data_IF_626931274831
#
_entry.id   IF_626931274831
#
_cell.length_a   1.000
_cell.length_b   1.000
_cell.length_c   1.000
_cell.angle_alpha   90.00
_cell.angle_beta   90.00
_cell.angle_gamma   90.00
#
_symmetry.space_group_name_H-M   'P 1'
#
loop_
_entity.id
_entity.type
_entity.pdbx_description
1 polymer ?
#
# COMPACT_ATOMS: atom_id res chain seq x y z
N UNK A 1 -18.85 65.38 11.78
CA UNK A 1 -18.16 64.73 11.06
C UNK A 1 -17.88 63.27 11.01
N UNK A 2 -18.22 62.38 11.30
CA UNK A 2 -18.28 61.40 12.43
C UNK A 2 -17.68 60.29 11.58
N UNK A 3 -16.39 59.29 11.03
CA UNK A 3 -16.03 58.90 9.93
C UNK A 3 -17.02 57.22 10.78
N UNK A 4 -17.28 57.00 10.19
CA UNK A 4 -17.92 55.57 10.28
C UNK A 4 -16.55 54.43 9.79
N UNK A 5 -16.45 53.58 10.93
CA UNK A 5 -15.86 52.80 10.34
C UNK A 5 -16.52 51.02 10.11
N UNK A 6 -16.23 50.86 8.52
CA UNK A 6 -16.66 49.60 8.29
C UNK A 6 -16.02 49.05 8.84
N UNK A 7 -16.85 47.83 9.90
CA UNK A 7 -16.49 46.61 9.96
C UNK A 7 -16.92 45.56 8.94
N UNK A 8 -15.41 45.16 8.81
CA UNK A 8 -15.58 43.81 8.19
C UNK A 8 -16.11 42.90 8.62
N UNK A 9 -17.12 42.09 8.11
CA UNK A 9 -17.58 41.31 8.11
C UNK A 9 -16.32 39.83 8.82
N UNK A 10 -16.15 39.55 9.86
CA UNK A 10 -15.61 38.09 10.49
C UNK A 10 -16.09 37.20 9.41
N UNK A 11 -15.27 36.03 8.27
CA UNK A 11 -15.19 35.29 7.82
C UNK A 11 -15.65 34.41 8.31
N UNK A 12 -16.88 34.17 8.68
CA UNK A 12 -17.66 32.61 8.75
C UNK A 12 -16.64 31.33 8.53
N UNK A 13 -16.32 30.92 9.68
CA UNK A 13 -15.52 29.78 9.39
C UNK A 13 -16.30 28.75 9.34
N UNK A 14 -16.98 28.13 8.04
CA UNK A 14 -18.17 26.69 7.76
C UNK A 14 -16.97 25.42 8.05
N UNK A 15 -17.39 25.41 9.71
CA UNK A 15 -16.80 23.82 9.79
C UNK A 15 -17.44 22.91 9.37
N UNK A 16 -17.02 21.69 9.04
CA UNK A 16 -17.37 20.59 8.42
C UNK A 16 -18.50 20.61 9.60
N UNK A 17 -19.48 19.89 9.24
CA UNK A 17 -20.64 19.15 10.26
C UNK A 17 -19.86 17.48 10.23
N UNK A 18 -19.80 17.13 11.16
CA UNK A 18 -19.12 15.47 11.96
C UNK A 18 -19.64 14.46 11.07
N UNK A 19 -20.51 14.67 10.39
CA UNK A 19 -20.79 13.40 9.67
C UNK A 19 -19.97 13.55 7.90
N UNK A 20 -19.54 14.65 7.80
CA UNK A 20 -18.74 14.96 6.99
C UNK A 20 -17.26 15.02 6.88
N UNK A 21 -17.35 15.24 8.29
CA UNK A 21 -15.39 15.25 8.76
C UNK A 21 -15.50 13.63 8.65
N UNK A 22 -16.45 12.44 8.89
CA UNK A 22 -16.28 11.30 9.33
C UNK A 22 -15.68 10.60 7.71
N UNK A 23 -16.87 11.69 6.82
CA UNK A 23 -16.41 10.91 5.47
C UNK A 23 -16.04 10.88 5.16
N UNK A 24 -15.61 12.43 5.29
CA UNK A 24 -13.71 12.75 4.55
C UNK A 24 -12.62 11.83 4.85
N UNK A 25 -12.40 11.16 6.30
CA UNK A 25 -11.77 10.37 7.02
C UNK A 25 -11.63 9.10 6.52
N UNK A 26 -13.10 8.91 6.41
CA UNK A 26 -13.08 7.27 5.62
C UNK A 26 -12.83 7.27 4.50
N UNK A 27 -12.75 8.57 3.47
CA UNK A 27 -12.18 8.48 2.11
C UNK A 27 -10.79 7.96 2.16
N UNK A 28 -9.85 7.69 3.06
CA UNK A 28 -8.74 7.17 3.29
C UNK A 28 -8.81 6.22 3.83
N UNK A 29 -7.33 5.14 3.40
CA UNK A 29 -7.39 3.81 4.60
C UNK A 29 -6.60 4.57 6.00
N UNK A 30 -6.84 3.48 6.65
CA UNK A 30 -6.74 3.48 7.92
C UNK A 30 -5.15 3.58 7.97
N UNK A 31 -4.02 3.30 7.59
CA UNK A 31 -2.40 2.69 7.31
C UNK A 31 -2.88 4.40 6.29
N UNK A 32 -3.28 4.93 5.26
CA UNK A 32 -3.00 6.19 5.14
C UNK A 32 -3.23 7.33 6.30
N UNK A 33 -4.11 7.13 7.24
CA UNK A 33 -4.41 7.94 8.00
C UNK A 33 -3.70 7.98 9.10
N UNK A 34 -3.08 7.01 9.73
CA UNK A 34 -2.19 6.74 10.53
C UNK A 34 -1.16 7.69 10.31
N UNK A 35 -0.14 7.81 8.74
CA UNK A 35 0.65 8.08 8.26
C UNK A 35 0.45 9.54 8.20
N UNK A 36 -0.69 10.25 7.85
CA UNK A 36 -0.91 11.39 7.81
C UNK A 36 -0.65 12.24 8.99
N UNK A 37 -1.24 11.94 10.35
CA UNK A 37 -1.37 11.36 11.54
C UNK A 37 0.47 11.45 12.19
N UNK A 38 0.95 10.86 11.69
CA UNK A 38 2.76 11.12 11.72
C UNK A 38 3.47 12.08 11.25
N UNK A 39 2.49 12.44 10.11
CA UNK A 39 3.40 13.37 9.54
C UNK A 39 3.27 15.00 9.83
N UNK A 40 1.78 15.12 10.62
CA UNK A 40 1.17 16.21 11.02
C UNK A 40 1.92 16.14 12.41
N UNK A 41 2.24 15.17 13.23
CA UNK A 41 3.08 15.20 14.71
C UNK A 41 4.02 15.38 14.59
N UNK A 42 4.80 14.83 13.33
CA UNK A 42 6.58 15.69 13.29
C UNK A 42 6.96 17.39 12.42
N UNK A 43 5.60 17.56 12.22
CA UNK A 43 5.60 19.10 11.90
C UNK A 43 5.07 19.48 13.39
N UNK A 44 4.28 19.64 14.15
CA UNK A 44 4.64 19.89 15.45
C UNK A 44 5.47 19.92 15.93
N UNK A 45 6.23 18.41 16.06
CA UNK A 45 8.03 19.15 17.01
C UNK A 45 8.64 19.51 16.26
N UNK A 46 8.89 19.78 14.83
CA UNK A 46 9.88 20.76 14.55
C UNK A 46 9.40 22.23 14.93
N UNK A 47 8.07 22.53 14.73
CA UNK A 47 7.49 23.74 14.71
C UNK A 47 7.97 24.40 16.70
N UNK A 48 7.56 22.88 17.52
CA UNK A 48 7.99 23.49 18.96
C UNK A 48 9.48 23.48 18.68
N UNK A 49 10.48 22.74 18.11
CA UNK A 49 11.75 22.89 18.28
C UNK A 49 12.62 24.32 17.97
N UNK A 50 11.41 25.10 16.82
CA UNK A 50 11.35 26.50 16.42
C UNK A 50 10.85 27.34 16.97
N UNK A 51 10.45 27.36 18.44
CA UNK A 51 9.56 28.25 19.76
C UNK A 51 8.91 29.11 18.27
N UNK A 52 7.92 28.17 17.66
CA UNK A 52 6.46 28.45 17.26
C UNK A 52 5.34 28.39 17.94
N UNK A 53 4.63 30.03 17.64
CA UNK A 53 3.26 29.67 19.04
C UNK A 53 1.81 28.93 17.94
N UNK A 54 1.25 28.89 18.83
CA UNK A 54 -0.05 28.14 17.66
C UNK A 54 -0.36 28.69 17.00
N UNK A 55 -0.52 29.79 16.74
CA UNK A 55 -0.85 30.77 15.78
C UNK A 55 -0.24 30.98 14.30
N UNK A 56 1.00 30.29 14.65
CA UNK A 56 2.21 30.27 13.38
C UNK A 56 2.01 28.88 13.05
N UNK A 57 1.28 28.10 13.50
CA UNK A 57 1.47 26.25 13.20
C UNK A 57 0.34 26.15 12.27
N UNK A 58 -0.99 26.96 12.59
CA UNK A 58 -2.23 26.92 12.22
C UNK A 58 -3.51 27.77 12.37
N UNK A 59 -3.73 27.90 10.63
CA UNK A 59 -3.21 28.10 9.93
C UNK A 59 -1.31 28.54 9.81
N UNK A 60 -0.51 27.53 9.15
CA UNK A 60 0.93 27.85 8.95
C UNK A 60 0.99 29.03 7.94
N UNK A 61 1.64 29.72 8.25
CA UNK A 61 1.88 31.20 6.82
C UNK A 61 2.87 30.32 5.40
N UNK A 62 2.74 30.87 4.57
CA UNK A 62 3.49 30.04 3.68
C UNK A 62 5.54 30.12 3.88
N UNK A 63 5.91 31.30 4.46
CA UNK A 63 7.31 31.27 5.04
C UNK A 63 7.21 30.08 6.08
N UNK A 64 6.55 29.49 7.62
CA UNK A 64 6.73 28.81 8.29
C UNK A 64 6.41 27.49 7.07
N UNK A 65 5.95 27.79 6.30
CA UNK A 65 5.54 26.13 5.24
C UNK A 65 6.95 25.85 4.41
N UNK A 66 7.36 26.89 4.24
CA UNK A 66 8.90 26.88 3.31
C UNK A 66 9.62 26.37 4.28
N UNK A 67 10.10 27.17 5.25
CA UNK A 67 11.24 26.55 6.51
C UNK A 67 11.05 25.57 6.92
N UNK A 68 9.80 24.85 7.25
CA UNK A 68 9.89 23.07 6.98
C UNK A 68 10.02 22.96 6.07
N UNK A 69 10.06 22.94 4.84
CA UNK A 69 10.42 22.31 3.77
C UNK A 69 11.55 22.26 3.79
N UNK A 70 12.26 23.69 3.68
CA UNK A 70 13.86 23.28 4.20
C UNK A 70 14.35 22.37 4.92
N UNK A 71 13.88 22.10 6.22
CA UNK A 71 14.48 20.98 7.08
C UNK A 71 14.72 19.82 6.84
N UNK A 72 14.06 19.90 5.97
CA UNK A 72 13.70 18.41 5.39
C UNK A 72 14.39 18.07 4.15
N UNK A 73 15.17 19.04 3.60
CA UNK A 73 16.40 19.45 2.52
C UNK A 73 17.86 18.03 2.81
N UNK A 74 17.98 16.72 2.41
CA UNK A 74 19.22 16.18 2.58
C UNK A 74 18.70 14.91 3.69
N UNK A 75 17.32 15.05 3.65
CA UNK A 75 17.01 14.34 5.01
C UNK A 75 15.96 13.36 4.77
N UNK A 76 15.42 13.51 3.81
CA UNK A 76 13.95 12.78 2.78
C UNK A 76 13.80 13.48 1.42
N UNK A 77 13.16 12.03 0.65
CA UNK A 77 12.88 12.62 -0.83
C UNK A 77 12.36 13.38 -1.30
N UNK A 78 12.57 14.01 -2.46
CA UNK A 78 11.36 15.45 -2.32
C UNK A 78 9.72 14.89 -2.47
N UNK A 79 9.80 13.98 -3.11
CA UNK A 79 8.50 12.49 -3.07
C UNK A 79 7.92 12.86 -1.62
N UNK A 80 8.60 12.19 -0.40
CA UNK A 80 8.34 11.76 0.82
C UNK A 80 8.18 13.46 1.38
N UNK A 81 8.67 14.94 1.29
CA UNK A 81 8.92 15.90 1.70
C UNK A 81 6.97 16.37 0.88
N UNK A 82 7.13 16.06 -0.35
CA UNK A 82 4.97 15.90 -0.84
C UNK A 82 4.27 15.83 -0.41
N UNK A 83 4.69 14.57 0.15
CA UNK A 83 3.64 13.43 0.68
C UNK A 83 3.05 14.36 2.28
N UNK A 84 4.17 15.02 2.99
CA UNK A 84 4.10 15.33 3.76
C UNK A 84 3.67 16.63 4.41
N UNK A 85 3.59 17.54 2.77
CA UNK A 85 2.88 18.63 2.78
C UNK A 85 1.24 18.25 2.11
N UNK A 86 1.37 17.07 1.56
CA UNK A 86 -0.28 16.62 1.09
C UNK A 86 -1.01 16.15 2.49
N UNK A 87 -0.18 15.82 3.47
CA UNK A 87 -0.95 15.48 4.91
C UNK A 87 -0.77 16.85 5.54
N UNK A 88 -0.17 17.58 5.93
CA UNK A 88 -0.14 19.02 6.73
C UNK A 88 -1.53 19.34 5.94
N UNK A 89 -1.55 20.08 4.29
CA UNK A 89 -2.82 20.59 4.20
C UNK A 89 -4.24 20.15 4.03
N UNK A 90 -3.91 19.08 4.32
CA UNK A 90 -5.45 17.57 4.76
C UNK A 90 -5.95 18.36 5.85
N UNK A 91 -4.72 17.90 6.86
CA UNK A 91 -5.01 18.45 8.13
C UNK A 91 -5.48 20.23 8.53
N UNK A 92 -4.88 20.85 7.91
CA UNK A 92 -5.65 22.50 7.52
C UNK A 92 -6.63 22.48 7.89
N UNK A 93 -6.80 22.11 6.59
CA UNK A 93 -8.53 22.27 5.88
C UNK A 93 -9.44 21.47 6.54
N UNK A 94 -9.09 20.08 7.16
CA UNK A 94 -10.32 19.53 8.15
C UNK A 94 -10.59 20.43 9.89
N UNK A 95 -9.38 20.89 9.82
CA UNK A 95 -9.37 21.75 10.99
C UNK A 95 -10.26 23.37 10.50
N UNK A 96 -10.88 23.10 9.58
CA UNK A 96 -11.25 24.61 8.99
C UNK A 96 -10.69 25.77 8.63
N UNK A 97 -9.15 25.66 8.62
CA UNK A 97 -8.41 26.40 8.25
C UNK A 97 -8.08 26.36 6.65
N UNK A 98 -7.96 27.94 6.18
CA UNK A 98 -7.37 27.63 4.52
C UNK A 98 -5.92 27.68 4.42
N UNK A 99 -5.78 26.52 3.50
CA UNK A 99 -3.81 26.23 3.18
C UNK A 99 -3.66 27.65 2.78
N UNK A 100 -2.63 27.87 3.09
CA UNK A 100 -1.89 29.11 2.69
C UNK A 100 -0.43 29.07 1.91
N UNK A 101 -0.28 27.75 1.59
CA UNK A 101 1.06 27.31 0.49
C UNK A 101 0.73 27.20 -0.68
N UNK A 102 1.43 28.16 -1.57
CA UNK A 102 1.84 29.57 -2.68
C UNK A 102 3.29 28.45 -3.33
N UNK A 103 3.43 29.40 -4.04
CA UNK A 103 4.41 29.26 -5.40
C UNK A 103 5.94 29.15 -4.31
N UNK A 104 6.01 29.90 -3.58
CA UNK A 104 7.65 29.91 -2.72
C UNK A 104 7.80 28.37 -2.46
N UNK A 105 6.22 28.22 -1.91
CA UNK A 105 6.64 26.61 -1.31
C UNK A 105 6.68 25.85 -2.08
N UNK A 106 6.03 26.09 -3.00
CA UNK A 106 6.59 25.00 -4.57
C UNK A 106 7.58 25.03 -5.01
N UNK A 107 8.30 26.45 -5.03
CA UNK A 107 9.73 26.42 -5.35
C UNK A 107 10.76 25.57 -4.47
N UNK A 108 10.35 26.25 -3.04
CA UNK A 108 11.43 25.28 -2.37
C UNK A 108 11.44 23.85 -1.93
N UNK A 109 10.57 23.15 -2.01
CA UNK A 109 9.87 21.87 -2.64
C UNK A 109 10.28 21.02 -3.78
N UNK A 110 10.76 21.98 -4.70
CA UNK A 110 11.46 21.57 -5.97
C UNK A 110 12.71 21.63 -5.88
N UNK A 111 13.70 22.90 -4.65
CA UNK A 111 14.69 22.39 -4.15
C UNK A 111 15.41 21.21 -3.49
N UNK A 112 14.25 21.05 -2.74
CA UNK A 112 14.67 19.71 -1.81
C UNK A 112 14.68 18.54 -2.12
N UNK A 113 13.96 18.66 -3.52
CA UNK A 113 13.92 17.45 -4.63
C UNK A 113 15.24 17.41 -5.31
N UNK A 114 15.90 18.86 -5.35
CA UNK A 114 17.15 18.74 -6.20
C UNK A 114 18.53 18.35 -5.20
N UNK A 115 18.09 19.09 -3.88
CA UNK A 115 18.98 18.68 -2.68
C UNK A 115 19.00 17.17 -2.43
N UNK A 116 17.87 16.20 -2.79
CA UNK A 116 18.06 14.89 -2.77
C UNK A 116 18.95 14.38 -3.03
N UNK A 117 20.10 13.40 -2.63
CA UNK A 117 21.66 12.99 -2.97
C UNK A 117 21.13 11.83 -3.98
N UNK A 118 22.03 11.30 -4.84
CA UNK A 118 22.07 10.86 -5.87
C UNK A 118 21.71 9.08 -4.73
N UNK A 119 22.71 9.28 -4.15
CA UNK A 119 23.01 7.89 -3.59
C UNK A 119 21.91 7.38 -2.43
N UNK A 120 20.72 7.95 -2.47
CA UNK A 120 19.35 8.01 -2.04
C UNK A 120 18.38 7.40 -3.24
N UNK A 121 18.36 7.45 -4.32
CA UNK A 121 18.09 6.92 -5.09
C UNK A 121 18.14 5.13 -5.06
N UNK A 122 17.48 4.48 -5.02
CA UNK A 122 17.71 3.33 -5.52
C UNK A 122 17.46 2.49 -6.62
N UNK A 123 18.85 1.90 -7.63
CA UNK A 123 18.72 1.33 -8.46
C UNK A 123 16.81 0.76 -9.33
N UNK A 124 16.17 0.94 -10.19
CA UNK A 124 15.25 0.55 -10.57
C UNK A 124 14.96 -1.22 -10.66
N UNK A 125 14.53 -1.91 -9.91
CA UNK A 125 14.40 -3.29 -9.91
C UNK A 125 14.16 -4.11 -11.41
N UNK A 126 14.95 -5.08 -11.98
CA UNK A 126 14.98 -5.65 -12.81
C UNK A 126 13.19 -6.50 -13.04
N UNK A 127 12.94 -5.97 -13.52
CA UNK A 127 11.46 -6.91 -13.86
C UNK A 127 11.33 -8.47 -14.06
N UNK A 128 10.83 -8.86 -13.11
CA UNK A 128 10.45 -10.53 -12.76
C UNK A 128 10.31 -10.85 -14.25
N UNK A 129 11.21 -12.04 -14.76
CA UNK A 129 10.88 -12.76 -16.27
C UNK A 129 10.73 -14.04 -15.97
N UNK A 130 9.68 -15.40 -16.85
CA UNK A 130 9.59 -16.24 -16.68
C UNK A 130 11.01 -17.26 -16.16
N UNK A 131 12.27 -16.89 -16.65
CA UNK A 131 12.95 -17.46 -15.91
C UNK A 131 13.12 -17.55 -14.72
N UNK A 132 13.09 -16.44 -13.99
CA UNK A 132 12.97 -16.40 -12.49
C UNK A 132 12.06 -17.13 -12.09
N UNK A 133 10.13 -17.19 -12.93
CA UNK A 133 9.77 -18.36 -11.93
C UNK A 133 10.20 -19.76 -11.93
N UNK A 134 10.85 -20.09 -13.19
CA UNK A 134 11.57 -21.42 -13.31
C UNK A 134 12.36 -21.80 -12.40
N UNK A 135 13.59 -20.54 -12.21
CA UNK A 135 14.82 -21.26 -11.00
C UNK A 135 13.57 -21.01 -9.59
N UNK A 136 12.92 -20.50 -9.35
CA UNK A 136 12.50 -20.17 -8.36
C UNK A 136 11.51 -21.69 -7.93
N UNK A 137 10.74 -21.78 -9.14
CA UNK A 137 10.28 -23.48 -9.09
C UNK A 137 10.99 -24.73 -8.79
N UNK A 138 12.37 -24.45 -9.45
CA UNK A 138 13.49 -25.94 -9.14
C UNK A 138 13.64 -25.75 -8.07
N UNK A 139 13.68 -24.61 -6.97
CA UNK A 139 14.28 -24.41 -5.63
C UNK A 139 13.49 -24.88 -4.94
N UNK A 140 12.34 -25.08 -5.42
CA UNK A 140 10.77 -25.40 -4.29
C UNK A 140 10.65 -27.35 -4.40
N UNK A 141 10.64 -27.71 -2.99
CA UNK A 141 9.94 -28.96 -2.73
C UNK A 141 8.31 -29.14 -3.21
N UNK A 142 8.29 -30.15 -4.08
CA UNK A 142 6.83 -30.87 -4.62
C UNK A 142 6.27 -31.24 -3.26
N UNK A 143 6.85 -31.89 -1.96
CA UNK A 143 6.54 -32.77 -1.23
C UNK A 143 5.97 -31.09 0.02
N UNK A 144 6.54 -30.29 0.19
CA UNK A 144 5.96 -29.24 1.26
C UNK A 144 5.11 -28.53 0.94
N UNK A 145 4.18 -28.46 1.70
CA UNK A 145 2.99 -27.39 1.37
C UNK A 145 2.99 -26.21 1.15
N UNK A 146 3.93 -25.98 2.67
CA UNK A 146 4.66 -24.09 2.18
C UNK A 146 5.04 -23.88 0.65
N UNK A 147 6.30 -24.94 0.31
CA UNK A 147 6.73 -24.58 -1.09
C UNK A 147 5.75 -24.78 -2.65
N UNK A 148 4.81 -25.54 -2.45
CA UNK A 148 3.64 -25.85 -3.49
C UNK A 148 3.03 -24.38 -3.40
N UNK A 149 1.91 -24.14 -2.23
CA UNK A 149 2.04 -22.90 -1.98
C UNK A 149 2.42 -21.69 -2.81
N UNK A 150 3.76 -21.40 -2.55
CA UNK A 150 4.75 -20.51 -2.88
C UNK A 150 4.55 -20.60 -4.33
N UNK A 151 5.27 -21.34 -4.61
CA UNK A 151 4.84 -22.00 -6.11
C UNK A 151 4.02 -21.38 -7.14
N UNK A 152 2.41 -21.73 -6.17
CA UNK A 152 1.40 -21.41 -7.30
C UNK A 152 1.12 -19.92 -6.70
N UNK A 153 1.13 -19.06 -5.68
CA UNK A 153 1.43 -17.80 -5.44
C UNK A 153 2.57 -17.21 -6.35
N UNK A 154 3.27 -17.53 -6.62
CA UNK A 154 4.26 -16.58 -7.48
C UNK A 154 3.52 -17.11 -8.79
N UNK A 155 3.28 -17.99 -9.71
CA UNK A 155 2.85 -17.91 -10.78
C UNK A 155 1.50 -17.44 -11.04
N UNK A 156 0.79 -17.39 -10.42
CA UNK A 156 -0.46 -16.45 -9.98
C UNK A 156 -0.43 -15.11 -10.06
N UNK A 157 0.52 -14.62 -9.63
CA UNK A 157 0.65 -13.31 -9.47
C UNK A 157 1.57 -12.83 -10.36
N UNK A 158 2.40 -13.70 -11.15
CA UNK A 158 3.21 -12.95 -12.10
C UNK A 158 2.46 -13.12 -13.44
N UNK A 159 1.32 -13.79 -13.66
CA UNK A 159 0.66 -14.26 -15.00
C UNK A 159 -0.55 -13.58 -14.93
N UNK A 160 -1.25 -13.37 -13.49
CA UNK A 160 -2.19 -12.21 -13.44
C UNK A 160 -2.08 -11.05 -13.06
N UNK A 161 -1.07 -10.78 -13.49
CA UNK A 161 -0.66 -9.45 -12.65
C UNK A 161 -0.86 -8.73 -11.36
N UNK A 162 -1.05 -9.83 -10.53
CA UNK A 162 -1.49 -9.02 -9.26
C UNK A 162 -0.61 -8.72 -8.48
N UNK A 163 -0.64 -7.73 -7.40
CA UNK A 163 -0.01 -7.26 -6.62
C UNK A 163 -0.41 -8.44 -5.40
N UNK A 164 0.94 -8.43 -4.76
CA UNK A 164 1.04 -9.73 -3.51
C UNK A 164 -0.32 -8.84 -2.61
N UNK A 165 -0.40 -7.66 -2.24
CA UNK A 165 -0.97 -6.64 -1.08
C UNK A 165 -2.41 -7.59 -1.57
N UNK A 166 -2.81 -7.87 -2.79
CA UNK A 166 -4.22 -8.64 -3.32
C UNK A 166 -4.73 -9.66 -2.94
N UNK A 167 -3.87 -10.76 -2.65
CA UNK A 167 -3.88 -12.02 -2.56
C UNK A 167 -3.05 -12.57 -1.31
N UNK A 168 -1.75 -11.88 -0.39
CA UNK A 168 -1.28 -12.48 0.43
C UNK A 168 -1.26 -11.47 1.80
N UNK A 169 -2.00 -12.23 2.61
CA UNK A 169 -2.24 -10.76 4.07
C UNK A 169 -0.60 -10.75 4.58
N UNK A 170 -0.81 -10.06 5.60
CA UNK A 170 0.22 -9.90 6.02
C UNK A 170 0.07 -10.34 7.63
N UNK A 171 -0.90 -11.07 7.96
CA UNK A 171 -1.13 -12.13 8.93
C UNK A 171 -1.21 -13.47 8.47
N UNK A 172 -0.74 -14.46 9.30
CA UNK A 172 -0.66 -15.93 9.07
C UNK A 172 -1.22 -16.60 9.79
N UNK A 173 -2.03 -16.06 10.56
CA UNK A 173 -3.17 -16.51 11.47
C UNK A 173 -4.52 -16.61 10.81
N UNK A 174 -5.13 -17.66 10.56
CA UNK A 174 -6.04 -18.03 9.78
C UNK A 174 -7.23 -17.67 10.62
N UNK A 175 -7.16 -17.05 11.63
CA UNK A 175 -8.95 -16.69 12.53
C UNK A 175 -8.33 -15.05 12.56
N UNK A 176 -7.35 -14.10 12.09
CA UNK A 176 -6.88 -13.06 11.61
C UNK A 176 -7.49 -12.73 9.86
N UNK A 177 -8.12 -13.86 9.27
CA UNK A 177 -8.00 -13.62 7.95
C UNK A 177 -9.23 -12.93 7.71
N UNK A 178 -9.35 -12.08 6.64
CA UNK A 178 -10.58 -11.31 6.37
C UNK A 178 -10.55 -11.57 4.89
N UNK A 179 -11.92 -12.53 4.42
CA UNK A 179 -12.12 -13.06 3.47
C UNK A 179 -13.37 -11.47 2.78
N UNK A 180 -13.87 -10.38 3.31
CA UNK A 180 -14.30 -9.38 2.84
C UNK A 180 -13.60 -8.57 1.81
N UNK A 181 -11.79 -8.59 2.17
CA UNK A 181 -10.91 -8.17 1.61
C UNK A 181 -9.74 -9.03 0.67
N UNK A 182 -9.77 -10.48 1.10
CA UNK A 182 -8.84 -11.58 0.32
C UNK A 182 -9.60 -13.14 0.59
N UNK A 183 -8.85 -13.21 -1.33
CA UNK A 183 -9.92 -13.96 -1.79
C UNK A 183 -9.57 -15.60 -0.95
N UNK A 184 -10.62 -16.02 -1.00
CA UNK A 184 -10.96 -17.87 -0.39
C UNK A 184 -10.89 -18.11 -1.97
N UNK A 185 -10.40 -19.80 -1.63
CA UNK A 185 -10.52 -20.57 -2.92
C UNK A 185 -11.62 -20.57 -3.77
N UNK A 186 -12.83 -20.48 -3.10
CA UNK A 186 -14.15 -20.22 -3.73
C UNK A 186 -14.38 -19.05 -4.81
N UNK A 187 -13.49 -17.82 -4.70
CA UNK A 187 -13.72 -16.77 -5.80
C UNK A 187 -12.98 -17.24 -6.73
N UNK A 188 -12.13 -18.76 -6.68
CA UNK A 188 -11.21 -18.68 -8.27
C UNK A 188 -12.12 -19.74 -9.03
N UNK A 189 -12.64 -19.51 -10.01
CA UNK A 189 -13.40 -20.15 -10.66
C UNK A 189 -13.28 -21.17 -11.79
N UNK A 190 -14.22 -21.50 -11.97
CA UNK A 190 -13.76 -22.85 -12.83
C UNK A 190 -13.16 -22.94 -14.44
N UNK A 191 -12.19 -23.82 -14.61
CA UNK A 191 -11.56 -23.58 -15.62
C UNK A 191 -12.88 -23.49 -17.25
N UNK A 192 -12.08 -22.71 -18.00
CA UNK A 192 -12.69 -21.72 -18.84
C UNK A 192 -12.61 -22.25 -20.19
N UNK A 193 -13.28 -22.35 -21.55
CA UNK A 193 -13.14 -23.32 -22.67
C UNK A 193 -11.55 -23.42 -23.32
N UNK A 194 -10.91 -22.26 -22.70
CA UNK A 194 -9.36 -22.04 -22.74
C UNK A 194 -8.49 -22.37 -21.84
N UNK A 195 -8.64 -23.10 -21.13
CA UNK A 195 -7.79 -23.97 -19.88
C UNK A 195 -7.71 -23.10 -18.98
N UNK A 196 -8.45 -21.07 -19.04
CA UNK A 196 -7.83 -20.63 -17.72
C UNK A 196 -8.66 -20.56 -16.22
N UNK A 197 -8.21 -19.65 -15.71
CA UNK A 197 -9.37 -19.80 -14.85
C UNK A 197 -9.73 -17.93 -14.55
N UNK A 198 -11.16 -17.69 -13.60
CA UNK A 198 -11.25 -16.26 -13.27
C UNK A 198 -11.20 -16.32 -11.91
N UNK A 199 -10.09 -15.26 -11.06
CA UNK A 199 -10.19 -15.00 -10.16
C UNK A 199 -10.98 -13.65 -9.56
N UNK A 200 -11.61 -13.82 -8.70
CA UNK A 200 -12.50 -12.16 -8.05
C UNK A 200 -11.88 -11.82 -6.97
N UNK A 201 -11.45 -10.32 -7.43
CA UNK A 201 -10.89 -10.25 -6.10
C UNK A 201 -11.58 -9.38 -5.03
N UNK A 202 -12.06 -9.91 -3.75
CA UNK A 202 -12.79 -9.08 -3.09
C UNK A 202 -12.68 -7.40 -2.80
N UNK A 203 -11.60 -7.24 -2.39
CA UNK A 203 -10.39 -6.07 -2.67
C UNK A 203 -9.87 -5.47 -3.00
N UNK A 204 -9.51 -4.48 -3.87
CA UNK A 204 -8.45 -3.45 -4.23
C UNK A 204 -8.63 -2.26 -4.15
N UNK A 205 -6.97 -1.61 -4.02
CA UNK A 205 -6.81 -0.44 -3.89
C UNK A 205 -7.97 0.57 -4.44
N UNK A 206 -8.36 0.49 -5.01
CA UNK A 206 -9.30 1.60 -5.95
C UNK A 206 -10.68 0.96 -6.16
N UNK A 207 -11.16 0.06 -5.82
CA UNK A 207 -12.35 -0.42 -6.42
C UNK A 207 -13.16 -1.10 -4.83
N UNK A 208 -11.92 -0.64 -3.94
CA UNK A 208 -12.73 -1.44 -2.61
C UNK A 208 -13.57 -2.61 -2.62
N UNK A 209 -14.32 -2.89 -1.88
CA UNK A 209 -15.31 -3.91 -1.65
C UNK A 209 -16.16 -4.03 -2.76
N UNK A 210 -16.11 -3.25 -3.98
CA UNK A 210 -16.97 -3.64 -4.87
C UNK A 210 -15.92 -4.89 -6.05
N UNK A 211 -14.60 -5.42 -5.67
CA UNK A 211 -13.47 -6.26 -5.95
C UNK A 211 -13.12 -5.62 -7.46
N UNK A 212 -12.96 -6.83 -7.90
CA UNK A 212 -11.90 -7.02 -9.64
C UNK A 212 -11.83 -8.43 -9.83
N UNK A 213 -11.89 -8.72 -10.97
CA UNK A 213 -11.72 -9.85 -12.01
C UNK A 213 -10.05 -9.71 -12.28
N UNK A 214 -9.79 -11.14 -12.53
CA UNK A 214 -8.46 -11.02 -12.90
C UNK A 214 -8.42 -12.29 -13.93
N UNK A 215 -8.14 -12.31 -14.93
CA UNK A 215 -7.74 -13.96 -15.56
C UNK A 215 -6.14 -14.04 -15.49
N UNK A 216 -6.32 -15.61 -15.28
CA UNK A 216 -5.51 -16.11 -14.82
C UNK A 216 -5.29 -17.67 -16.46
N UNK A 217 -4.15 -17.11 -16.99
CA UNK A 217 -4.08 -17.60 -18.38
C UNK A 217 -3.16 -18.58 -17.73
N UNK A 218 -3.82 -20.11 -18.63
CA UNK A 218 -3.50 -21.07 -18.76
C UNK A 218 -1.58 -20.64 -19.58
N UNK A 219 -0.65 -21.80 -19.12
CA UNK A 219 0.81 -21.20 -19.51
C UNK A 219 1.35 -22.70 -19.66
N UNK A 220 2.44 -22.65 -20.93
CA UNK A 220 3.41 -23.98 -20.98
C UNK A 220 4.42 -24.22 -19.81
N UNK A 221 4.09 -25.55 -20.19
CA UNK A 221 5.44 -25.98 -19.13
C UNK A 221 4.98 -25.81 -17.36
N UNK A 222 6.31 -26.14 -16.53
CA UNK A 222 6.05 -26.06 -15.07
C UNK A 222 6.11 -24.75 -14.61
N UNK A 223 5.50 -23.34 -15.32
CA UNK A 223 5.69 -22.16 -14.98
C UNK A 223 3.80 -22.02 -15.01
N UNK A 224 3.08 -22.93 -15.23
CA UNK A 224 1.49 -22.54 -15.21
C UNK A 224 1.01 -22.51 -14.22
N UNK A 225 -0.01 -21.20 -14.21
CA UNK A 225 -0.03 -21.03 -12.75
C UNK A 225 -1.53 -21.99 -12.82
N UNK A 226 -2.11 -22.45 -13.45
CA UNK A 226 -3.10 -23.37 -13.59
C UNK A 226 -3.16 -24.67 -13.09
N UNK A 227 -2.42 -25.72 -13.65
CA UNK A 227 -1.52 -26.61 -12.64
C UNK A 227 -1.19 -26.25 -11.39
N UNK A 228 0.02 -25.49 -10.76
CA UNK A 228 0.38 -24.94 -9.83
C UNK A 228 -0.58 -24.68 -8.66
N UNK A 229 -1.44 -24.27 -9.51
CA UNK A 229 -3.31 -23.90 -8.49
C UNK A 229 -3.70 -25.38 -8.08
N UNK A 230 -3.50 -26.13 -9.33
CA UNK A 230 -4.38 -27.79 -8.68
C UNK A 230 -3.55 -28.64 -8.04
N UNK A 231 -2.20 -28.69 -8.44
CA UNK A 231 -1.55 -29.40 -7.64
C UNK A 231 -1.09 -28.76 -6.34
N UNK A 232 -1.34 -26.95 -5.67
CA UNK A 232 -1.57 -26.56 -4.18
C UNK A 232 -2.61 -26.91 -3.58
N UNK A 233 -4.23 -27.09 -4.25
CA UNK A 233 -5.45 -27.75 -4.05
C UNK A 233 -5.04 -28.74 -3.26
N UNK A 234 -4.44 -29.58 -4.34
CA UNK A 234 -4.60 -31.14 -3.85
C UNK A 234 -3.03 -31.44 -2.69
N UNK A 235 -2.62 -30.95 -2.21
CA UNK A 235 -1.14 -30.90 -1.47
C UNK A 235 -1.77 -30.17 -0.22
N UNK A 236 -2.46 -28.87 0.01
CA UNK A 236 -2.77 -28.16 0.87
C UNK A 236 -3.92 -28.60 1.32
N UNK A 237 -5.08 -30.11 0.52
CA UNK A 237 -5.87 -29.99 1.03
C UNK A 237 -7.60 -28.42 1.18
N UNK A 238 -7.01 -27.76 -0.11
CA UNK A 238 -7.72 -26.70 -0.04
C UNK A 238 -9.35 -26.66 -0.63
N UNK A 239 -10.38 -26.30 0.49
CA UNK A 239 -11.74 -26.32 0.27
C UNK A 239 -11.68 -25.31 0.06
N UNK A 240 -13.07 -24.71 -0.23
CA UNK A 240 -13.97 -23.04 -1.05
C UNK A 240 -13.50 -22.14 0.02
N UNK A 241 -13.76 -22.38 1.46
CA UNK A 241 -13.86 -21.71 2.45
C UNK A 241 -12.67 -21.39 3.11
N UNK A 242 -11.22 -22.36 2.49
CA UNK A 242 -10.18 -21.45 2.83
C UNK A 242 -9.35 -20.55 1.94
N UNK A 243 -8.52 -19.79 2.60
CA UNK A 243 -8.00 -18.55 1.94
C UNK A 243 -7.34 -19.32 0.83
N UNK A 244 -7.13 -18.30 -0.14
CA UNK A 244 -6.47 -18.71 -1.40
C UNK A 244 -5.07 -19.25 -1.34
N UNK A 245 -4.90 -18.81 -0.97
CA UNK A 245 -3.25 -19.45 -0.65
C UNK A 245 -2.79 -19.51 0.63
N UNK A 246 -3.72 -21.08 1.65
CA UNK A 246 -3.24 -21.54 2.62
C UNK A 246 -2.47 -22.43 2.11
N UNK A 247 -1.46 -23.01 3.70
CA UNK A 247 -0.82 -24.56 3.55
C UNK A 247 -0.86 -24.98 4.61
N UNK A 248 -0.51 -26.47 4.63
CA UNK A 248 -0.48 -26.82 6.17
C UNK A 248 1.06 -26.84 6.16
N UNK A 249 1.41 -26.38 7.41
CA UNK A 249 3.08 -26.90 8.13
C UNK A 249 3.00 -28.13 8.66
N UNK A 250 4.64 -28.06 9.03
CA UNK A 250 4.73 -29.20 9.58
C UNK A 250 4.07 -29.80 10.19
N UNK A 251 3.24 -29.39 11.53
CA UNK A 251 2.35 -30.00 12.52
C UNK A 251 1.05 -30.08 11.99
N UNK A 252 0.79 -29.94 11.09
CA UNK A 252 -0.45 -29.97 10.31
C UNK A 252 -1.42 -28.87 10.41
N UNK A 253 -1.13 -27.66 10.61
CA UNK A 253 -1.77 -26.41 11.10
C UNK A 253 -1.59 -25.53 9.65
N UNK A 254 -3.35 -25.02 9.85
CA UNK A 254 -3.24 -24.32 8.65
C UNK A 254 -2.97 -23.05 8.63
N UNK A 255 -2.01 -22.79 8.11
CA UNK A 255 -1.49 -21.11 8.12
C UNK A 255 -1.82 -20.34 6.54
N UNK A 256 -1.58 -18.94 6.43
CA UNK A 256 -2.05 -18.44 5.50
C UNK A 256 -0.47 -18.08 4.66
N UNK A 257 -0.27 -18.19 3.69
CA UNK A 257 0.56 -17.70 3.15
C UNK A 257 0.96 -16.32 3.19
N UNK A 258 1.99 -15.22 4.21
CA UNK A 258 1.75 -13.68 3.93
C UNK A 258 3.11 -13.59 2.68
N UNK A 259 2.91 -11.72 2.82
CA UNK A 259 4.39 -11.38 1.49
C UNK A 259 5.53 -11.81 2.62
N UNK A 260 5.43 -11.43 4.23
CA UNK A 260 6.78 -11.57 4.32
C UNK A 260 7.37 -12.87 4.26
N UNK A 261 6.25 -14.49 4.81
CA UNK A 261 6.90 -15.49 4.53
C UNK A 261 6.96 -15.91 2.74
N UNK A 262 6.39 -15.47 1.70
CA UNK A 262 6.21 -15.60 0.17
C UNK A 262 7.95 -14.59 0.24
N UNK A 263 8.25 -13.82 0.54
CA UNK A 263 9.46 -13.04 0.09
C UNK A 263 10.69 -13.69 0.80
N UNK A 264 10.37 -13.78 1.70
CA UNK A 264 11.73 -15.17 2.38
C UNK A 264 12.05 -15.90 2.08
N UNK A 265 10.73 -16.84 1.27
CA UNK A 265 11.34 -18.17 0.46
C UNK A 265 11.79 -17.73 -0.01
N UNK A 266 11.53 -16.90 -1.48
CA UNK A 266 11.88 -16.45 -3.01
C UNK A 266 13.41 -15.99 -2.61
N UNK A 267 13.38 -15.07 -1.43
CA UNK A 267 14.91 -14.88 -1.30
C UNK A 267 15.93 -16.04 -0.81
N UNK A 268 15.32 -17.06 0.07
CA UNK A 268 16.63 -18.10 0.07
C UNK A 268 16.91 -19.15 -1.60
N UNK A 269 15.78 -19.09 -2.12
CA UNK A 269 16.05 -19.92 -3.28
C UNK A 269 16.79 -18.85 -4.61
N UNK A 270 16.53 -17.53 -4.72
CA UNK A 270 16.53 -16.50 -5.47
C UNK A 270 18.67 -15.95 -5.30
N UNK A 271 18.92 -16.01 -4.27
CA UNK A 271 20.47 -15.83 -3.66
C UNK A 271 21.29 -16.82 -4.25
N UNK A 272 21.13 -18.27 -4.76
CA UNK A 272 21.51 -19.13 -5.70
C UNK A 272 21.58 -19.51 -6.61
N UNK A 273 21.30 -18.12 -7.23
CA UNK A 273 21.43 -18.01 -8.72
C UNK A 273 21.37 -16.80 -9.60
N UNK A 274 21.91 -15.44 -8.60
CA UNK A 274 22.35 -14.29 -9.35
C UNK A 274 23.74 -13.89 -8.51
#
# INVERSE_FOLDING_TARGET
>A
MVVSHSSHPTSHVVSLDERARKLAEDAVSIKTRQRRFNDVVKFLDWAYAENLSIPDVLPASENTLCNYAASLAGLVSGCTAKSKFSSLKSWTIMEGHRWLGGDRLKKVLAGVDRATPTSSFRAKRHPVLPKHLRSLHDGLSAQSGLDVCVAAAAKTMMYGQLRSGEVLPTNSDILRYDSSIMPLALHLGPVNSSGSRCLFLPSTKTTRQRGDEVLIPVQNGRTDPVRALRDHFAINNIVDSNPLFSYLDAGCVRRVLTVKVFLRRCNVLGTATL
#
